data_IF_945954198310
#
_entry.id   IF_945954198310
#
_cell.length_a   1.000
_cell.length_b   1.000
_cell.length_c   1.000
_cell.angle_alpha   90.00
_cell.angle_beta   90.00
_cell.angle_gamma   90.00
#
_symmetry.space_group_name_H-M   'P 1'
#
loop_
_entity.id
_entity.type
_entity.pdbx_description
1 polymer ?
#
# COMPACT_ATOMS: atom_id res chain seq x y z
N UNK A 1 -3.87 1.10 15.40
CA UNK A 1 -2.87 0.55 14.13
C UNK A 1 -1.51 0.50 14.30
N UNK A 2 -0.57 -0.33 14.36
CA UNK A 2 0.90 0.04 14.18
C UNK A 2 1.31 0.70 13.50
N UNK A 3 2.50 1.89 13.63
CA UNK A 3 2.84 2.30 12.90
C UNK A 3 3.60 1.10 11.92
N UNK A 4 3.54 1.94 10.36
CA UNK A 4 4.56 1.02 9.37
C UNK A 4 5.79 0.23 9.39
N UNK A 5 6.92 1.28 10.71
CA UNK A 5 8.23 0.81 10.76
C UNK A 5 8.22 -0.34 11.29
N UNK A 6 6.70 -1.38 12.35
CA UNK A 6 6.59 -2.02 13.38
C UNK A 6 6.52 -3.20 12.57
N UNK A 7 6.36 -3.33 11.36
CA UNK A 7 5.90 -4.44 10.83
C UNK A 7 7.30 -5.06 10.07
N UNK A 8 8.00 -4.80 10.35
CA UNK A 8 9.26 -5.16 9.84
C UNK A 8 9.60 -5.62 8.05
N UNK A 9 9.14 -4.95 7.67
CA UNK A 9 8.75 -4.90 5.99
C UNK A 9 10.42 -4.94 5.76
N UNK A 10 10.82 -5.28 4.29
CA UNK A 10 12.06 -5.62 3.84
C UNK A 10 11.91 -4.37 2.75
N UNK A 11 13.11 -4.05 2.05
CA UNK A 11 12.89 -2.77 1.33
C UNK A 11 11.87 -2.39 0.03
N UNK A 12 11.34 -3.58 -0.10
CA UNK A 12 10.56 -3.72 -1.50
C UNK A 12 9.24 -3.39 -1.14
N UNK A 13 9.09 -4.31 0.15
CA UNK A 13 7.51 -4.10 0.86
C UNK A 13 7.34 -3.11 1.33
N UNK A 14 8.59 -2.11 2.14
CA UNK A 14 8.17 -1.22 2.59
C UNK A 14 7.62 0.02 1.64
N UNK A 15 8.03 -0.02 0.18
CA UNK A 15 7.44 0.91 -0.51
C UNK A 15 5.83 1.04 -1.18
N UNK A 16 5.29 -0.35 -1.24
CA UNK A 16 4.35 -0.38 -1.79
C UNK A 16 3.34 -0.76 -0.42
N UNK A 17 3.65 -0.97 0.79
CA UNK A 17 2.85 -0.57 2.14
C UNK A 17 2.89 0.91 2.39
N UNK A 18 4.11 1.84 1.94
CA UNK A 18 4.13 3.13 2.29
C UNK A 18 2.97 3.50 1.11
N UNK A 19 3.01 3.48 -0.18
CA UNK A 19 1.87 3.60 -0.90
C UNK A 19 0.43 3.29 -0.66
N UNK A 20 0.24 2.08 -0.03
CA UNK A 20 -1.11 1.52 0.45
C UNK A 20 -1.27 2.44 1.43
N UNK A 21 -0.66 2.36 2.43
CA UNK A 21 -0.67 3.10 3.45
C UNK A 21 -1.32 4.68 3.65
N UNK A 22 -0.43 5.36 2.13
CA UNK A 22 -0.86 6.71 2.39
C UNK A 22 -2.20 6.86 1.39
N UNK A 23 -2.33 5.95 0.44
CA UNK A 23 -4.17 6.05 -0.34
C UNK A 23 -5.00 5.98 0.91
N UNK A 24 -4.60 4.46 1.81
CA UNK A 24 -5.90 4.46 2.71
C UNK A 24 -6.12 5.13 3.75
N UNK A 25 -5.10 6.06 4.07
CA UNK A 25 -5.24 7.62 5.14
C UNK A 25 -6.23 8.61 4.15
N UNK A 26 -5.56 8.62 2.79
CA UNK A 26 -6.60 9.98 1.63
C UNK A 26 -8.20 9.60 2.12
N UNK A 27 -8.21 8.42 2.11
CA UNK A 27 -9.69 7.75 1.99
C UNK A 27 -10.71 8.45 3.10
N UNK A 28 -11.80 8.47 2.58
CA UNK A 28 -13.00 9.15 3.65
C UNK A 28 -13.29 7.74 4.52
N UNK A 29 -13.44 7.68 6.06
CA UNK A 29 -13.44 6.12 6.53
C UNK A 29 -14.58 5.24 5.84
N UNK A 30 -15.58 6.09 5.50
CA UNK A 30 -16.72 5.25 4.32
C UNK A 30 -16.11 4.83 3.63
N UNK A 31 -15.37 5.28 2.57
CA UNK A 31 -14.58 4.86 1.51
C UNK A 31 -13.38 3.77 1.68
N UNK A 32 -12.88 4.25 2.62
CA UNK A 32 -11.98 2.52 3.34
C UNK A 32 -12.43 1.43 3.60
N UNK A 33 -13.63 1.49 4.50
CA UNK A 33 -13.92 0.40 4.92
C UNK A 33 -14.62 -0.34 4.07
N UNK A 34 -15.50 0.13 2.28
CA UNK A 34 -16.00 -0.11 1.59
C UNK A 34 -15.00 -0.87 0.94
N UNK A 35 -13.92 -0.12 0.51
CA UNK A 35 -12.66 -0.68 0.17
C UNK A 35 -11.80 -2.32 0.70
N UNK A 36 -11.73 -1.52 1.96
CA UNK A 36 -11.11 -3.15 2.66
C UNK A 36 -12.16 -4.17 2.88
N UNK A 37 -13.47 -3.77 3.00
CA UNK A 37 -14.34 -5.47 2.91
C UNK A 37 -14.83 -5.93 2.13
N UNK A 38 -13.97 -5.23 0.48
CA UNK A 38 -13.97 -6.69 -0.76
C UNK A 38 -12.77 -7.57 -0.40
N UNK A 39 -11.64 -7.01 0.36
CA UNK A 39 -10.32 -7.66 0.59
C UNK A 39 -10.17 -8.11 1.71
N UNK A 40 -10.58 -7.63 3.13
CA UNK A 40 -10.46 -8.98 4.08
C UNK A 40 -11.90 -9.21 4.45
N UNK A 41 -12.28 -10.60 4.89
CA UNK A 41 -13.31 -10.96 5.33
C UNK A 41 -12.47 -12.10 6.55
N UNK A 42 -14.03 -11.93 7.43
CA UNK A 42 -13.70 -12.38 8.64
C UNK A 42 -14.85 -13.90 8.10
N UNK A 43 -14.39 -15.25 8.39
CA UNK A 43 -14.76 -16.49 7.89
C UNK A 43 -14.56 -17.47 9.30
N UNK A 44 -15.65 -17.26 10.09
CA UNK A 44 -15.82 -17.31 11.48
C UNK A 44 -14.24 -17.06 12.49
N UNK A 45 -13.49 -17.63 12.53
CA UNK A 45 -12.24 -17.56 13.58
C UNK A 45 -11.04 -17.01 12.03
N UNK A 46 -11.59 -17.22 11.24
CA UNK A 46 -10.08 -17.13 10.04
C UNK A 46 -10.71 -15.56 9.40
N UNK A 47 -9.35 -15.39 9.03
CA UNK A 47 -9.54 -14.29 8.59
C UNK A 47 -9.03 -14.45 6.49
N UNK A 48 -9.89 -14.18 5.61
CA UNK A 48 -9.48 -14.48 4.74
C UNK A 48 -9.22 -13.29 3.82
N UNK A 49 -8.15 -12.92 2.93
CA UNK A 49 -7.45 -12.22 1.83
C UNK A 49 -7.90 -12.74 0.63
N UNK A 50 -8.88 -11.37 -0.23
CA UNK A 50 -8.92 -11.82 -1.67
C UNK A 50 -7.93 -10.91 -2.07
N UNK A 51 -6.44 -12.01 -2.58
CA UNK A 51 -5.38 -11.57 -3.15
C UNK A 51 -5.85 -10.94 -4.56
N UNK A 52 -6.55 -10.74 -4.87
CA UNK A 52 -6.98 -10.33 -6.45
C UNK A 52 -7.92 -8.90 -6.16
N UNK A 53 -8.84 -8.75 -5.10
CA UNK A 53 -9.01 -7.04 -4.77
C UNK A 53 -7.72 -6.95 -4.05
N UNK A 54 -7.23 -7.15 -3.47
CA UNK A 54 -5.60 -6.38 -2.66
C UNK A 54 -4.77 -6.18 -3.76
N UNK A 55 -4.44 -7.13 -4.54
CA UNK A 55 -3.31 -6.72 -6.04
C UNK A 55 -4.01 -5.15 -6.93
N UNK A 56 -5.31 -4.70 -7.03
CA UNK A 56 -5.96 -4.25 -7.30
C UNK A 56 -6.23 -2.80 -6.70
N UNK A 57 -6.13 -3.17 -4.93
CA UNK A 57 -5.98 -1.81 -4.51
C UNK A 57 -4.25 -1.77 -4.20
N UNK A 58 -2.90 -2.29 -4.63
CA UNK A 58 -1.33 -1.81 -4.69
C UNK A 58 -1.78 -1.34 -5.54
N UNK A 59 -2.71 -1.49 -7.33
CA UNK A 59 -2.54 -0.79 -8.16
C UNK A 59 -2.64 0.54 -7.92
N UNK A 60 -3.85 0.52 -7.24
CA UNK A 60 -4.61 2.12 -6.92
C UNK A 60 -3.66 2.73 -6.29
N UNK A 61 -2.97 1.95 -5.16
CA UNK A 61 -1.99 3.07 -4.57
C UNK A 61 -0.95 3.43 -5.40
N UNK A 62 -0.26 2.86 -6.19
CA UNK A 62 0.82 3.13 -6.69
C UNK A 62 0.34 4.26 -7.82
N UNK A 63 -0.87 4.13 -8.52
CA UNK A 63 -1.26 5.31 -9.49
C UNK A 63 -1.12 6.70 -8.61
N UNK A 64 -2.36 6.32 -7.30
CA UNK A 64 -1.88 7.37 -6.92
C UNK A 64 -1.02 8.42 -6.34
N UNK A 65 0.19 7.44 -5.52
CA UNK A 65 1.53 7.46 -5.61
C UNK A 65 2.41 8.45 -6.61
N UNK A 66 2.16 7.85 -8.07
CA UNK A 66 2.71 8.21 -8.87
C UNK A 66 1.90 10.09 -8.74
N UNK A 67 0.61 9.96 -9.33
CA UNK A 67 -0.09 11.20 -9.76
C UNK A 67 0.40 12.28 -8.50
N UNK A 68 0.53 12.13 -7.19
CA UNK A 68 0.76 13.06 -5.97
C UNK A 68 2.54 12.84 -6.56
N UNK A 69 3.66 12.15 -7.08
CA UNK A 69 4.80 12.65 -6.90
C UNK A 69 4.92 13.68 -8.34
N UNK A 70 3.56 13.83 -8.97
CA UNK A 70 4.36 14.65 -10.08
C UNK A 70 3.67 16.01 -10.09
N UNK A 71 2.58 16.18 -8.76
CA UNK A 71 2.00 17.29 -8.24
C UNK A 71 3.20 18.06 -7.58
N UNK A 72 4.38 17.40 -7.20
CA UNK A 72 5.39 17.75 -6.13
C UNK A 72 6.52 18.33 -7.37
N UNK A 73 6.69 20.07 -7.40
CA UNK A 73 7.47 20.85 -7.82
C UNK A 73 9.13 20.30 -7.58
N UNK A 74 9.77 20.09 -7.86
CA UNK A 74 11.42 19.60 -7.89
C UNK A 74 11.73 21.13 -6.75
N UNK A 75 11.07 20.87 -5.64
CA UNK A 75 12.18 21.87 -4.45
C UNK A 75 13.76 21.38 -4.12
N UNK A 76 14.44 22.82 -3.76
CA UNK A 76 15.55 22.57 -3.50
C UNK A 76 16.35 21.15 -2.57
N UNK A 77 14.99 20.68 -1.93
CA UNK A 77 15.76 19.24 -1.43
C UNK A 77 16.05 18.10 -1.91
N UNK A 78 17.49 18.36 -1.80
CA UNK A 78 17.79 17.18 -2.50
C UNK A 78 17.25 15.73 -2.12
N UNK A 79 17.28 15.38 -0.90
CA UNK A 79 16.30 14.75 -0.24
C UNK A 79 15.05 14.17 -0.49
N UNK A 80 14.12 14.93 -0.53
CA UNK A 80 13.34 15.23 -1.29
C UNK A 80 13.21 14.36 -2.79
N UNK A 81 14.20 14.80 -3.86
CA UNK A 81 13.93 14.60 -5.05
C UNK A 81 14.82 13.16 -5.20
N UNK A 82 15.65 13.04 -4.34
CA UNK A 82 16.05 11.30 -4.22
C UNK A 82 14.77 10.62 -4.00
N UNK A 83 14.28 10.96 -3.32
CA UNK A 83 13.12 9.92 -2.77
C UNK A 83 12.21 10.04 -4.02
N UNK A 84 11.79 11.03 -4.64
CA UNK A 84 10.89 10.83 -6.03
C UNK A 84 11.60 10.07 -6.86
N UNK A 85 12.48 10.25 -7.11
CA UNK A 85 13.35 9.68 -8.13
C UNK A 85 13.23 8.05 -7.93
N UNK A 86 13.66 7.80 -6.55
CA UNK A 86 13.50 6.09 -6.19
C UNK A 86 11.73 5.56 -6.60
N UNK A 87 10.91 6.26 -6.17
CA UNK A 87 9.52 6.53 -6.26
C UNK A 87 9.17 5.92 -7.63
N UNK A 88 9.73 6.78 -8.77
CA UNK A 88 9.20 6.96 -9.37
C UNK A 88 10.40 5.63 -10.87
N UNK A 89 11.01 5.63 -10.06
CA UNK A 89 12.10 4.12 -10.65
C UNK A 89 11.38 2.91 -10.30
N UNK A 90 11.36 2.58 -9.21
CA UNK A 90 10.59 1.45 -8.45
C UNK A 90 9.45 1.18 -8.25
N UNK A 91 8.66 1.77 -8.29
CA UNK A 91 6.81 1.40 -8.34
C UNK A 91 5.98 1.19 -9.89
N UNK A 92 6.94 1.87 -11.12
CA UNK A 92 6.37 1.13 -11.95
C UNK A 92 6.45 -0.43 -12.24
N UNK A 93 8.22 -0.87 -11.51
CA UNK A 93 8.62 -1.98 -12.32
C UNK A 93 7.59 -2.98 -10.92
N UNK A 94 7.03 -2.52 -10.27
CA UNK A 94 6.57 -3.38 -9.19
C UNK A 94 5.01 -3.76 -9.67
N UNK A 95 4.60 -5.41 -10.82
CA UNK A 95 3.13 -5.27 -10.32
C UNK A 95 2.80 -6.12 -8.78
N UNK A 96 1.33 -5.64 -8.84
CA UNK A 96 0.60 -6.18 -8.01
C UNK A 96 -0.20 -7.17 -7.71
N UNK A 97 -0.24 -7.74 -9.39
CA UNK A 97 -0.37 -9.56 -9.06
C UNK A 97 0.53 -10.41 -8.95
N UNK A 98 1.87 -9.65 -9.36
CA UNK A 98 3.11 -10.45 -9.23
C UNK A 98 3.81 -10.76 -7.80
N UNK A 99 3.43 -9.27 -7.01
CA UNK A 99 4.09 -9.21 -5.92
C UNK A 99 2.72 -10.33 -4.73
N UNK A 100 1.32 -10.54 -5.22
CA UNK A 100 0.58 -11.07 -4.59
C UNK A 100 0.35 -12.95 -4.83
N UNK A 101 1.52 -12.91 -5.77
CA UNK A 101 1.80 -14.37 -6.00
C UNK A 101 2.38 -15.11 -4.75
N UNK A 102 3.42 -14.44 -4.05
CA UNK A 102 4.16 -14.64 -3.00
C UNK A 102 3.74 -13.54 -1.97
N UNK A 103 2.57 -12.63 -0.99
CA UNK A 103 2.65 -11.83 -0.52
C UNK A 103 3.29 -12.00 1.17
N UNK A 104 3.84 -11.22 1.26
CA UNK A 104 4.76 -11.46 2.92
C UNK A 104 3.81 -10.96 3.81
N UNK A 105 4.29 -12.21 4.59
CA UNK A 105 2.79 -12.17 5.92
C UNK A 105 2.91 -10.97 6.63
N UNK A 106 3.75 -10.15 6.75
CA UNK A 106 3.98 -9.19 7.46
C UNK A 106 3.02 -8.04 6.74
N UNK A 107 2.35 -7.94 4.94
CA UNK A 107 1.89 -7.08 4.62
C UNK A 107 0.73 -7.40 4.18
N UNK A 108 0.33 -9.08 4.75
CA UNK A 108 -1.11 -9.19 5.13
C UNK A 108 -1.50 -9.06 6.24
N UNK A 109 -0.43 -8.92 7.71
CA UNK A 109 -1.16 -8.39 8.41
C UNK A 109 -1.89 -6.68 9.34
N UNK A 110 -1.04 -6.51 8.06
CA UNK A 110 -0.78 -4.82 7.91
C UNK A 110 -2.03 -4.57 7.18
N UNK A 111 -2.64 -5.43 5.89
CA UNK A 111 -4.19 -5.20 5.52
C UNK A 111 -5.14 -5.68 6.56
N UNK A 112 -5.06 -6.22 7.06
CA UNK A 112 -5.50 -6.67 8.51
C UNK A 112 -6.02 -5.83 9.53
N UNK A 113 -5.08 -5.44 9.64
CA UNK A 113 -4.69 -4.21 10.93
C UNK A 113 -5.46 -3.11 10.47
N UNK A 114 -5.41 -3.10 9.00
CA UNK A 114 -6.57 -1.97 8.54
C UNK A 114 -7.73 -1.98 8.31
N UNK A 115 -7.99 -3.04 8.18
CA UNK A 115 -9.55 -3.83 8.23
C UNK A 115 -10.20 -3.54 9.62
N UNK A 116 -9.26 -3.74 10.63
CA UNK A 116 -9.96 -3.55 11.80
C UNK A 116 -10.12 -1.93 12.56
N UNK A 117 -9.78 -0.99 11.92
CA UNK A 117 -10.10 0.33 12.24
C UNK A 117 -11.57 1.13 11.52
#
# INVERSE_FOLDING_TARGET
>A
MKNIEDYGFDRSDLIIATAVNSYLKNLTPEARRKALAGIVRQEGVETVVNGSALATLIESAKAAAMIGSQDWEDGDDLFAKRTLEYIRDQLPALDGKEYMKNPPKEFLRFIEDWAKQ
#
